data_IF_229987935863
#
_entry.id   IF_229987935863
#
_cell.length_a   1.000
_cell.length_b   1.000
_cell.length_c   1.000
_cell.angle_alpha   90.00
_cell.angle_beta   90.00
_cell.angle_gamma   90.00
#
_symmetry.space_group_name_H-M   'P 1'
#
loop_
_entity.id
_entity.type
_entity.pdbx_description
1 polymer ?
#
# COMPACT_ATOMS: atom_id res chain seq x y z
N UNK A 1 4.85 52.93 -40.45
CA UNK A 1 5.59 52.42 -39.06
C UNK A 1 4.86 51.13 -38.60
N UNK A 2 4.89 49.55 -38.73
CA UNK A 2 3.41 49.07 -38.39
C UNK A 2 4.62 47.80 -38.48
N UNK A 3 5.00 47.35 -37.14
CA UNK A 3 5.67 46.23 -36.36
C UNK A 3 5.52 46.04 -35.21
N UNK A 4 4.84 45.29 -34.45
CA UNK A 4 4.44 44.69 -33.21
C UNK A 4 3.52 44.29 -32.34
N UNK A 5 2.85 43.59 -33.77
CA UNK A 5 1.90 42.45 -32.96
C UNK A 5 1.97 41.21 -33.53
N UNK A 6 3.17 40.75 -33.56
CA UNK A 6 3.37 39.08 -34.11
C UNK A 6 4.01 38.66 -33.03
N UNK A 7 4.78 38.97 -31.96
CA UNK A 7 5.24 38.48 -31.34
C UNK A 7 4.31 38.14 -29.94
N UNK A 8 3.09 38.66 -29.84
CA UNK A 8 2.50 38.16 -28.32
C UNK A 8 1.73 37.14 -28.34
N UNK A 9 1.22 36.54 -30.12
CA UNK A 9 0.34 35.56 -30.17
C UNK A 9 0.66 33.91 -30.36
N UNK A 10 2.37 33.92 -30.11
CA UNK A 10 3.25 32.51 -29.99
C UNK A 10 3.35 32.18 -28.91
N UNK A 11 3.50 33.35 -27.92
CA UNK A 11 3.46 32.71 -26.56
C UNK A 11 2.24 31.97 -25.34
N UNK A 12 1.16 32.52 -25.88
CA UNK A 12 -0.02 31.56 -24.99
C UNK A 12 -0.40 30.46 -25.99
N UNK A 13 -0.10 30.10 -26.66
CA UNK A 13 -0.42 28.54 -27.33
C UNK A 13 0.91 27.35 -26.79
N UNK A 14 2.29 27.76 -25.99
CA UNK A 14 2.66 26.94 -25.06
C UNK A 14 2.22 26.74 -23.72
N UNK A 15 1.43 27.10 -23.39
CA UNK A 15 1.70 26.60 -21.90
C UNK A 15 0.17 25.38 -21.33
N UNK A 16 -0.05 24.77 -22.69
CA UNK A 16 -1.36 23.90 -22.66
C UNK A 16 -1.02 22.92 -23.24
N UNK A 17 0.04 22.19 -22.88
CA UNK A 17 0.33 20.72 -22.83
C UNK A 17 1.28 20.22 -21.92
N UNK A 18 0.69 20.94 -20.65
CA UNK A 18 0.56 19.22 -19.85
C UNK A 18 -0.45 18.43 -20.12
N UNK A 19 0.25 17.47 -21.07
CA UNK A 19 -0.35 16.24 -21.23
C UNK A 19 -0.16 15.38 -19.40
N UNK A 20 -1.28 15.54 -19.08
CA UNK A 20 -1.39 14.68 -18.31
C UNK A 20 -1.35 13.46 -18.85
N UNK A 21 0.24 12.95 -18.17
CA UNK A 21 0.19 11.57 -18.59
C UNK A 21 -0.76 10.70 -17.82
N UNK A 22 -2.21 10.28 -18.44
CA UNK A 22 -2.70 9.05 -18.32
C UNK A 22 -1.92 7.50 -17.63
N UNK A 23 -1.68 7.71 -16.88
CA UNK A 23 -1.35 7.01 -16.19
C UNK A 23 -1.85 5.51 -16.05
N UNK A 24 -3.20 5.82 -16.73
CA UNK A 24 -3.90 4.34 -17.12
C UNK A 24 -3.24 3.68 -18.50
N UNK A 25 -2.32 3.53 -18.40
CA UNK A 25 -1.75 2.50 -19.28
C UNK A 25 -0.43 2.34 -19.20
N UNK A 26 0.42 2.55 -18.07
CA UNK A 26 1.70 1.88 -17.83
C UNK A 26 1.27 0.45 -16.99
N UNK A 27 2.07 -0.17 -17.79
CA UNK A 27 1.92 -1.39 -17.10
C UNK A 27 2.38 -1.52 -15.32
N UNK A 28 1.64 -1.97 -14.74
CA UNK A 28 2.07 -2.11 -13.07
C UNK A 28 3.17 -2.95 -13.57
N UNK A 29 3.79 -3.07 -12.22
CA UNK A 29 5.00 -4.20 -11.60
C UNK A 29 4.22 -5.91 -12.08
N UNK A 30 5.05 -5.91 -13.04
CA UNK A 30 4.42 -7.78 -13.25
C UNK A 30 4.06 -8.45 -11.78
N UNK A 31 4.64 -8.28 -10.86
CA UNK A 31 3.84 -8.78 -9.67
C UNK A 31 4.68 -8.16 -8.71
N UNK A 32 3.84 -7.98 -7.30
CA UNK A 32 3.78 -7.02 -5.97
C UNK A 32 4.13 -8.63 -5.00
N UNK A 33 5.01 -7.85 -4.43
CA UNK A 33 5.80 -8.39 -2.90
C UNK A 33 4.75 -7.54 -1.59
N UNK A 34 4.26 -8.58 -0.50
CA UNK A 34 3.72 -7.44 0.65
C UNK A 34 4.15 -8.36 1.80
N UNK A 35 4.24 -8.01 3.11
CA UNK A 35 4.37 -8.41 4.25
C UNK A 35 3.67 -7.46 5.19
N UNK A 36 2.98 -8.04 5.96
CA UNK A 36 1.92 -7.34 6.80
C UNK A 36 1.92 -8.27 8.17
N UNK A 37 1.94 -7.52 9.20
CA UNK A 37 2.24 -6.27 9.68
C UNK A 37 3.29 -5.63 9.61
N UNK A 38 3.86 -4.16 8.72
CA UNK A 38 4.69 -3.24 8.82
C UNK A 38 5.77 -3.61 9.98
N UNK A 39 5.23 -3.31 11.59
CA UNK A 39 5.15 -3.43 12.56
C UNK A 39 4.62 -4.15 13.14
N UNK A 40 6.22 -5.13 14.07
CA UNK A 40 5.34 -6.28 14.81
C UNK A 40 5.96 -6.45 16.29
N UNK A 41 5.85 -6.96 17.26
CA UNK A 41 6.19 -7.18 18.45
C UNK A 41 6.83 -8.74 17.95
N UNK A 42 7.77 -9.11 19.22
CA UNK A 42 8.41 -10.57 19.45
C UNK A 42 7.26 -11.97 19.50
N UNK A 43 7.52 -12.62 18.50
CA UNK A 43 6.41 -13.29 18.54
C UNK A 43 5.24 -13.44 17.92
N UNK A 44 5.25 -12.37 17.45
CA UNK A 44 3.49 -12.03 16.24
C UNK A 44 4.06 -12.56 14.58
N UNK A 45 2.96 -12.88 14.25
CA UNK A 45 3.06 -14.06 12.79
C UNK A 45 2.98 -12.41 11.56
N UNK A 46 3.83 -12.57 10.95
CA UNK A 46 3.86 -11.79 9.58
C UNK A 46 3.27 -12.33 8.27
N UNK A 47 2.64 -12.25 7.48
CA UNK A 47 1.86 -13.20 6.56
C UNK A 47 2.62 -12.34 5.20
N UNK A 48 3.81 -12.88 4.98
CA UNK A 48 4.20 -12.51 3.43
C UNK A 48 3.51 -12.78 2.34
N UNK A 49 3.31 -12.25 1.58
CA UNK A 49 2.30 -12.74 0.36
C UNK A 49 2.78 -12.02 -1.01
N UNK A 50 2.66 -13.10 -2.24
CA UNK A 50 3.39 -12.65 -3.52
C UNK A 50 2.02 -12.31 -4.62
N UNK A 51 1.75 -11.68 -5.72
CA UNK A 51 0.86 -11.86 -6.68
C UNK A 51 1.33 -11.45 -7.72
N UNK A 52 1.41 -12.23 -8.94
CA UNK A 52 2.26 -12.38 -10.21
C UNK A 52 1.12 -12.27 -11.39
N UNK A 53 -0.37 -12.25 -10.61
CA UNK A 53 -1.21 -12.13 -11.79
C UNK A 53 -1.39 -10.95 -12.97
N UNK A 54 -0.44 -9.61 -12.47
CA UNK A 54 -0.03 -8.39 -13.05
C UNK A 54 0.97 -8.97 -14.19
N UNK A 55 0.90 -9.95 -14.29
CA UNK A 55 2.13 -10.64 -15.62
C UNK A 55 1.29 -10.49 -17.35
N UNK A 56 1.69 -9.84 -18.26
CA UNK A 56 0.77 -9.69 -19.56
C UNK A 56 0.95 -11.18 -19.78
N UNK A 57 -0.43 -11.16 -20.30
CA UNK A 57 -0.97 -12.27 -21.33
C UNK A 57 -0.87 -12.23 -22.71
N UNK A 58 -0.36 -13.45 -22.92
CA UNK A 58 -0.60 -13.83 -24.73
C UNK A 58 -0.73 -15.45 -24.92
N UNK A 59 -1.79 -15.37 -26.36
CA UNK A 59 -2.18 -16.12 -26.81
C UNK A 59 -0.52 -17.20 -27.01
N UNK A 60 0.39 -16.72 -27.15
CA UNK A 60 1.43 -17.81 -27.13
C UNK A 60 2.10 -18.16 -26.26
N UNK A 61 1.68 -17.85 -25.46
CA UNK A 61 1.85 -18.63 -23.82
C UNK A 61 1.01 -19.93 -24.01
N UNK A 62 -0.34 -19.89 -24.41
CA UNK A 62 -1.48 -20.81 -24.28
C UNK A 62 -0.45 -22.24 -24.80
N UNK A 63 -0.25 -23.26 -24.12
CA UNK A 63 0.11 -24.70 -24.24
C UNK A 63 -1.46 -25.18 -25.17
N UNK A 64 -1.11 -25.69 -26.29
CA UNK A 64 -2.12 -26.34 -26.98
C UNK A 64 -2.04 -27.84 -26.27
N UNK A 65 -3.30 -28.45 -25.76
CA UNK A 65 -3.31 -29.43 -25.52
C UNK A 65 -3.94 -30.09 -26.81
N UNK A 66 -2.53 -30.66 -27.71
CA UNK A 66 -3.16 -31.52 -28.45
C UNK A 66 -3.70 -31.02 -29.96
N UNK A 67 -3.77 -32.07 -30.70
CA UNK A 67 -3.95 -31.57 -32.15
C UNK A 67 -6.17 -31.12 -32.01
N UNK A 68 -6.74 -31.99 -30.93
CA UNK A 68 -8.02 -31.78 -30.75
C UNK A 68 -8.48 -30.29 -30.36
N UNK A 69 -7.68 -29.20 -29.43
CA UNK A 69 -7.98 -27.96 -28.85
C UNK A 69 -7.11 -26.97 -29.78
N UNK A 70 -6.40 -26.82 -31.20
CA UNK A 70 -5.31 -26.57 -31.73
C UNK A 70 -6.07 -25.26 -32.29
N UNK A 71 -7.75 -25.07 -32.30
CA UNK A 71 -8.69 -24.40 -32.90
C UNK A 71 -9.31 -23.79 -31.30
N UNK A 72 -8.90 -22.75 -30.51
CA UNK A 72 -9.37 -22.66 -29.51
C UNK A 72 -11.35 -22.41 -29.60
N UNK A 73 -12.51 -24.02 -29.70
CA UNK A 73 -13.79 -23.26 -29.95
C UNK A 73 -14.37 -22.41 -28.84
N UNK A 74 -14.68 -21.31 -29.27
CA UNK A 74 -15.60 -20.18 -28.10
C UNK A 74 -16.83 -21.30 -28.02
N UNK A 75 -17.20 -21.05 -26.54
CA UNK A 75 -18.49 -22.14 -26.01
C UNK A 75 -19.15 -21.16 -25.09
N UNK A 76 -20.58 -21.40 -25.40
CA UNK A 76 -21.59 -20.75 -24.47
C UNK A 76 -21.51 -21.72 -23.85
N UNK A 77 -21.59 -23.26 -23.31
CA UNK A 77 -22.05 -24.13 -23.00
C UNK A 77 -21.18 -25.34 -23.04
N UNK A 78 -20.89 -26.03 -21.90
CA UNK A 78 -19.75 -27.56 -21.70
C UNK A 78 -20.03 -28.28 -22.92
N UNK A 79 -21.27 -28.31 -22.89
CA UNK A 79 -21.87 -28.99 -24.91
C UNK A 79 -21.28 -28.84 -25.78
N UNK A 80 -20.39 -27.49 -26.17
CA UNK A 80 -20.24 -26.84 -26.95
C UNK A 80 -18.35 -27.63 -27.68
N UNK A 81 -18.40 -28.02 -26.13
CA UNK A 81 -16.82 -28.12 -25.90
C UNK A 81 -16.25 -29.99 -26.67
N UNK A 82 -15.88 -30.46 -27.11
CA UNK A 82 -14.81 -31.76 -26.99
C UNK A 82 -15.25 -32.87 -26.22
N UNK A 83 -15.64 -33.87 -26.10
CA UNK A 83 -16.10 -34.73 -25.01
C UNK A 83 -15.37 -34.81 -23.87
N UNK A 84 -14.52 -33.95 -23.57
CA UNK A 84 -13.21 -34.21 -22.55
C UNK A 84 -13.22 -33.19 -21.85
N UNK A 85 -14.52 -31.62 -22.73
CA UNK A 85 -14.05 -30.62 -22.10
C UNK A 85 -15.17 -29.36 -21.42
N UNK A 86 -15.01 -28.49 -20.70
CA UNK A 86 -15.85 -27.93 -20.11
C UNK A 86 -15.73 -26.38 -20.53
N UNK A 87 -16.30 -25.63 -20.61
CA UNK A 87 -16.53 -24.09 -21.15
C UNK A 87 -15.98 -23.33 -20.03
N UNK A 88 -15.19 -22.88 -20.00
CA UNK A 88 -14.65 -21.46 -19.23
C UNK A 88 -14.64 -20.42 -19.61
N UNK A 89 -15.30 -19.58 -18.90
CA UNK A 89 -15.15 -17.91 -19.74
C UNK A 89 -14.77 -17.79 -21.20
N UNK A 90 -16.33 -18.61 -22.00
CA UNK A 90 -16.21 -18.56 -23.18
C UNK A 90 -15.68 -19.58 -24.00
N UNK A 91 -14.65 -20.66 -23.12
CA UNK A 91 -13.52 -20.97 -24.58
C UNK A 91 -13.16 -22.71 -23.96
N UNK A 92 -13.39 -23.57 -24.75
CA UNK A 92 -13.36 -25.15 -24.08
C UNK A 92 -11.96 -25.21 -23.58
N UNK A 93 -11.79 -25.69 -22.47
CA UNK A 93 -10.56 -26.26 -21.31
C UNK A 93 -10.91 -27.80 -21.43
N UNK A 94 -9.75 -28.63 -21.69
CA UNK A 94 -9.57 -29.89 -20.84
C UNK A 94 -10.32 -29.69 -19.75
N UNK A 95 -11.21 -31.26 -19.46
CA UNK A 95 -11.78 -31.02 -17.72
C UNK A 95 -10.74 -31.74 -16.55
N UNK A 96 -9.81 -32.55 -17.27
CA UNK A 96 -9.14 -32.73 -16.13
C UNK A 96 -7.89 -31.41 -15.74
N UNK A 97 -8.08 -30.40 -15.84
CA UNK A 97 -7.62 -29.03 -15.62
C UNK A 97 -7.28 -29.05 -14.31
N UNK A 98 -5.89 -28.86 -13.85
CA UNK A 98 -5.87 -29.04 -12.51
C UNK A 98 -5.95 -27.64 -11.63
N UNK A 99 -7.10 -27.65 -11.31
CA UNK A 99 -6.85 -25.73 -10.79
C UNK A 99 -5.75 -25.17 -10.45
N UNK A 100 -5.14 -24.00 -10.42
CA UNK A 100 -4.01 -23.38 -9.77
C UNK A 100 -3.02 -23.26 -11.05
N UNK A 101 -2.80 -23.65 -11.78
CA UNK A 101 -2.02 -23.36 -13.28
C UNK A 101 -2.14 -22.37 -13.97
N UNK A 102 -1.58 -21.57 -13.92
CA UNK A 102 -1.36 -20.22 -14.73
C UNK A 102 -1.74 -20.13 -16.04
N UNK A 103 -1.12 -21.21 -17.19
CA UNK A 103 -0.56 -21.38 -18.68
C UNK A 103 -1.46 -22.30 -19.02
N UNK A 104 -3.34 -22.39 -18.95
CA UNK A 104 -3.34 -23.73 -19.35
C UNK A 104 -4.95 -23.40 -19.96
N UNK A 105 -5.38 -22.30 -19.32
CA UNK A 105 -6.75 -21.92 -20.43
C UNK A 105 -6.88 -20.31 -20.70
N UNK A 106 -7.02 -20.25 -21.86
CA UNK A 106 -7.14 -18.62 -22.63
C UNK A 106 -8.47 -18.36 -21.80
N UNK A 107 -8.14 -16.88 -21.28
CA UNK A 107 -9.39 -16.19 -21.51
C UNK A 107 -9.35 -14.81 -22.27
N UNK A 108 -10.34 -13.94 -22.36
CA UNK A 108 -10.10 -13.13 -23.55
C UNK A 108 -8.72 -12.37 -24.06
N UNK A 109 -7.53 -12.79 -22.88
CA UNK A 109 -6.28 -11.90 -23.20
C UNK A 109 -5.13 -12.90 -22.96
N UNK A 110 -5.74 -13.91 -23.90
CA UNK A 110 -4.37 -15.08 -23.73
C UNK A 110 -4.11 -16.03 -22.08
N UNK A 111 -3.00 -16.51 -22.16
CA UNK A 111 -2.41 -17.25 -21.17
C UNK A 111 -1.47 -16.56 -20.45
N UNK A 112 -0.78 -17.08 -19.22
CA UNK A 112 0.00 -16.28 -18.50
C UNK A 112 1.42 -17.00 -19.28
N UNK A 113 2.98 -16.07 -19.51
CA UNK A 113 3.64 -16.88 -19.44
C UNK A 113 4.53 -17.88 -18.44
N UNK A 114 5.33 -19.02 -19.09
CA UNK A 114 5.97 -19.17 -17.87
C UNK A 114 6.97 -18.88 -16.95
N UNK A 115 6.13 -18.78 -15.81
CA UNK A 115 7.23 -18.08 -14.17
C UNK A 115 7.65 -18.92 -13.53
N UNK A 116 8.72 -18.74 -12.80
CA UNK A 116 8.87 -18.80 -11.43
C UNK A 116 9.39 -17.84 -10.41
N UNK A 117 8.37 -18.15 -9.10
CA UNK A 117 8.89 -16.99 -8.13
C UNK A 117 9.58 -18.03 -6.80
N UNK A 118 10.81 -17.38 -6.33
CA UNK A 118 11.47 -17.20 -5.67
C UNK A 118 11.22 -16.34 -4.08
N UNK A 119 10.81 -17.07 -3.14
CA UNK A 119 10.58 -16.00 -1.59
C UNK A 119 11.58 -16.41 -0.68
N UNK A 120 12.53 -15.16 -0.44
CA UNK A 120 13.90 -15.42 0.76
C UNK A 120 13.40 -14.49 1.74
N UNK A 121 14.25 -14.78 2.90
CA UNK A 121 14.13 -13.82 4.05
C UNK A 121 15.38 -14.03 4.89
N UNK A 122 15.86 -12.38 5.29
CA UNK A 122 17.46 -12.81 5.81
C UNK A 122 17.83 -12.99 6.59
N UNK A 123 16.62 -13.53 7.59
CA UNK A 123 16.71 -13.45 9.20
C UNK A 123 15.92 -15.63 9.28
N UNK A 124 15.32 -15.79 8.54
CA UNK A 124 14.47 -16.68 8.61
C UNK A 124 14.28 -17.67 7.80
N UNK A 125 13.83 -18.53 7.67
CA UNK A 125 13.39 -19.85 6.16
C UNK A 125 11.99 -20.14 6.61
N UNK A 126 11.32 -19.82 5.13
CA UNK A 126 9.67 -20.19 5.17
C UNK A 126 9.91 -21.36 5.22
N UNK A 127 8.73 -21.99 5.81
CA UNK A 127 8.08 -22.78 5.85
C UNK A 127 6.75 -23.22 5.48
N UNK A 128 5.94 -23.69 4.46
CA UNK A 128 6.91 -24.40 2.80
C UNK A 128 7.73 -23.39 2.45
N UNK A 129 9.34 -23.63 2.27
CA UNK A 129 10.09 -23.16 1.02
C UNK A 129 9.26 -22.85 -0.32
N UNK A 130 9.35 -21.80 -0.53
CA UNK A 130 9.08 -20.93 -1.77
C UNK A 130 9.86 -20.62 -2.63
N UNK A 131 10.38 -21.87 -3.35
CA UNK A 131 11.91 -21.84 -4.37
C UNK A 131 11.28 -22.01 -5.48
N UNK A 132 11.43 -21.54 -6.59
CA UNK A 132 10.84 -21.91 -7.78
C UNK A 132 9.41 -22.36 -8.28
N UNK A 133 8.48 -21.50 -7.37
CA UNK A 133 7.39 -21.95 -7.45
C UNK A 133 6.50 -21.34 -9.28
N UNK A 134 5.61 -22.03 -9.62
CA UNK A 134 5.16 -22.20 -10.88
C UNK A 134 3.68 -22.21 -11.06
N UNK A 135 3.36 -23.22 -9.87
CA UNK A 135 1.83 -22.87 -10.24
C UNK A 135 1.11 -21.84 -9.81
N UNK A 136 0.86 -21.74 -8.79
CA UNK A 136 0.36 -20.55 -7.75
C UNK A 136 0.57 -18.87 -8.50
N UNK A 137 0.10 -18.44 -8.85
CA UNK A 137 0.52 -16.82 -9.39
C UNK A 137 0.31 -15.81 -8.06
N UNK A 138 -0.44 -16.60 -7.07
CA UNK A 138 -0.82 -15.61 -5.74
C UNK A 138 -0.98 -16.89 -4.83
N UNK A 139 -0.43 -16.78 -3.70
CA UNK A 139 -0.44 -17.18 -2.44
C UNK A 139 0.94 -16.00 -1.59
N UNK A 140 0.51 -17.11 -0.03
CA UNK A 140 1.49 -16.42 0.97
C UNK A 140 2.09 -17.60 2.06
N UNK A 141 2.59 -16.95 2.66
CA UNK A 141 3.09 -17.55 3.84
C UNK A 141 3.28 -16.71 5.46
N UNK A 142 2.95 -17.56 6.34
CA UNK A 142 2.87 -17.20 7.74
C UNK A 142 4.18 -17.38 8.35
N UNK A 143 4.92 -16.34 8.72
CA UNK A 143 6.24 -16.39 9.56
C UNK A 143 6.27 -15.97 11.03
N UNK A 144 6.83 -16.45 11.50
CA UNK A 144 7.21 -15.76 12.93
C UNK A 144 8.64 -14.93 13.33
N UNK A 145 9.00 -14.27 12.55
CA UNK A 145 10.59 -13.75 12.86
C UNK A 145 11.17 -12.77 14.33
N UNK A 146 12.41 -13.33 14.31
CA UNK A 146 12.63 -12.98 16.14
C UNK A 146 13.68 -11.73 15.43
N UNK A 147 13.47 -10.94 14.63
CA UNK A 147 14.24 -10.04 14.77
C UNK A 147 12.92 -9.24 13.28
N UNK A 148 13.45 -7.74 13.09
CA UNK A 148 13.24 -7.22 11.43
C UNK A 148 14.01 -7.79 10.78
N UNK A 149 13.04 -7.60 9.82
CA UNK A 149 13.32 -8.99 8.46
C UNK A 149 12.94 -8.21 6.93
N UNK A 150 13.68 -8.43 6.55
CA UNK A 150 13.35 -7.95 4.83
C UNK A 150 13.44 -9.41 3.80
N UNK A 151 11.73 -9.54 3.35
CA UNK A 151 11.81 -10.40 2.09
C UNK A 151 12.36 -9.78 0.77
N UNK A 152 12.40 -10.78 0.38
CA UNK A 152 12.95 -10.66 -1.24
C UNK A 152 12.15 -11.51 -1.94
N UNK A 153 11.58 -11.70 -3.07
CA UNK A 153 10.93 -11.85 -4.23
C UNK A 153 12.10 -11.74 -5.31
N UNK A 154 12.30 -13.23 -6.03
CA UNK A 154 12.78 -12.98 -7.30
C UNK A 154 11.46 -14.33 -8.87
N UNK A 155 10.64 -12.93 -9.26
CA UNK A 155 10.31 -13.74 -10.50
C UNK A 155 11.34 -13.83 -11.86
N UNK A 156 11.07 -15.09 -12.66
CA UNK A 156 11.71 -15.35 -13.52
C UNK A 156 10.54 -15.67 -14.61
N UNK A 157 10.13 -14.77 -15.43
CA UNK A 157 9.26 -15.26 -16.60
C UNK A 157 9.60 -14.65 -18.06
N UNK A 158 9.41 -15.07 -19.05
CA UNK A 158 9.61 -14.41 -20.32
C UNK A 158 11.10 -14.32 -20.50
N UNK A 159 12.06 -15.05 -19.92
CA UNK A 159 13.54 -14.62 -20.23
C UNK A 159 13.90 -13.53 -19.29
N UNK A 160 13.41 -12.42 -18.82
CA UNK A 160 13.72 -11.70 -17.84
C UNK A 160 13.04 -11.73 -16.34
N UNK A 161 13.66 -11.12 -15.84
CA UNK A 161 14.38 -11.27 -13.66
C UNK A 161 13.69 -9.87 -13.59
N UNK A 162 12.44 -10.38 -12.67
CA UNK A 162 12.14 -8.69 -11.99
C UNK A 162 11.96 -9.06 -10.00
N UNK A 163 13.13 -8.22 -9.64
CA UNK A 163 13.05 -8.45 -8.46
C UNK A 163 11.96 -7.38 -7.32
N UNK A 164 11.50 -7.66 -6.21
CA UNK A 164 11.21 -6.81 -5.43
C UNK A 164 11.38 -7.08 -3.78
N UNK A 165 11.19 -6.12 -3.26
CA UNK A 165 11.76 -6.60 -1.56
C UNK A 165 10.50 -5.58 -0.64
N UNK A 166 10.38 -6.21 0.35
CA UNK A 166 9.48 -5.71 1.22
C UNK A 166 10.31 -5.86 2.68
N UNK A 167 10.49 -4.63 3.70
CA UNK A 167 10.90 -5.31 4.75
C UNK A 167 9.71 -5.01 6.06
N UNK A 168 10.03 -5.72 7.52
CA UNK A 168 9.48 -5.30 8.73
C UNK A 168 9.87 -5.07 9.75
N UNK A 169 9.79 -4.46 10.68
CA UNK A 169 10.37 -3.76 11.51
C UNK A 169 9.54 -4.40 12.90
N UNK A 170 10.65 -5.13 13.37
CA UNK A 170 10.29 -5.50 14.90
C UNK A 170 10.43 -4.17 15.78
N UNK A 171 9.44 -4.11 16.77
CA UNK A 171 9.60 -3.12 17.57
C UNK A 171 10.53 -3.43 18.93
N UNK A 172 11.54 -2.37 19.32
CA UNK A 172 12.48 -2.78 20.58
C UNK A 172 11.39 -2.73 21.61
N UNK A 173 11.62 -3.43 22.56
CA UNK A 173 11.54 -3.32 23.94
C UNK A 173 11.93 -2.04 24.90
N UNK A 174 13.34 -2.01 24.66
CA UNK A 174 14.37 -1.16 25.26
C UNK A 174 15.43 -0.37 24.28
N UNK A 175 15.23 0.94 23.77
CA UNK A 175 14.43 2.02 23.70
C UNK A 175 13.21 1.41 23.15
N UNK A 176 12.16 2.03 23.55
CA UNK A 176 10.64 1.60 22.83
C UNK A 176 10.46 2.59 21.44
N UNK A 177 10.46 1.90 20.65
CA UNK A 177 10.42 2.90 19.53
C UNK A 177 9.56 3.84 19.11
N UNK A 178 9.78 5.29 18.30
CA UNK A 178 9.67 6.16 18.20
C UNK A 178 8.66 6.40 16.83
N UNK A 179 7.69 6.88 16.22
CA UNK A 179 7.13 7.28 15.03
C UNK A 179 6.42 8.79 15.30
N UNK A 180 6.64 9.43 14.12
CA UNK A 180 6.42 11.10 14.22
C UNK A 180 5.41 10.62 13.13
N UNK A 181 4.20 12.22 13.55
CA UNK A 181 2.87 11.92 12.29
C UNK A 181 3.26 13.58 11.92
N UNK A 182 2.93 13.63 10.99
CA UNK A 182 2.74 14.82 10.56
C UNK A 182 1.41 15.07 10.38
N UNK A 183 0.32 16.31 10.35
CA UNK A 183 -0.73 17.23 10.16
C UNK A 183 -0.26 18.36 8.96
N UNK A 184 0.45 18.50 7.71
CA UNK A 184 0.49 18.82 6.68
C UNK A 184 -0.51 20.25 6.84
N UNK A 185 -0.12 21.39 6.85
CA UNK A 185 -1.08 22.77 6.49
C UNK A 185 -1.41 22.55 5.19
N UNK A 186 -2.89 22.64 4.68
CA UNK A 186 -3.44 22.16 3.35
C UNK A 186 -4.61 23.56 3.62
N UNK A 187 -4.31 24.19 1.90
CA UNK A 187 -5.26 24.73 1.62
C UNK A 187 -6.39 24.34 0.59
N UNK A 188 -7.44 24.05 0.86
CA UNK A 188 -8.92 23.48 0.27
C UNK A 188 -9.95 23.99 -0.13
N UNK A 189 -9.21 25.06 -1.25
CA UNK A 189 -9.99 26.39 -1.23
C UNK A 189 -10.26 27.30 -0.60
N UNK A 190 -11.46 27.91 0.00
CA UNK A 190 -12.00 28.55 0.55
C UNK A 190 -11.15 28.83 2.54
N UNK A 191 -10.59 26.67 2.96
CA UNK A 191 -10.83 26.93 4.45
C UNK A 191 -9.51 26.12 4.70
N UNK A 192 -8.55 26.99 5.30
CA UNK A 192 -7.83 26.63 5.95
C UNK A 192 -7.35 25.68 6.46
N UNK A 193 -6.77 24.65 6.89
CA UNK A 193 -6.56 23.80 7.97
C UNK A 193 -5.09 22.78 8.17
N UNK A 194 -5.50 22.41 8.74
CA UNK A 194 -4.06 20.78 8.63
C UNK A 194 -5.14 19.55 8.18
N UNK A 195 -4.69 18.71 7.48
CA UNK A 195 -4.99 17.17 7.05
C UNK A 195 -4.78 16.08 8.31
N UNK A 196 -6.02 16.10 8.28
CA UNK A 196 -6.13 14.97 9.37
C UNK A 196 -5.86 13.57 8.62
N UNK A 197 -5.39 12.61 9.66
CA UNK A 197 -4.52 11.21 9.22
C UNK A 197 -5.41 10.15 9.88
N UNK A 198 -6.01 9.41 8.70
CA UNK A 198 -6.69 8.22 9.28
C UNK A 198 -5.74 7.18 8.98
N UNK A 199 -5.25 6.54 10.30
CA UNK A 199 -4.48 5.60 10.82
C UNK A 199 -5.10 4.12 10.04
N UNK A 200 -6.50 3.89 10.12
CA UNK A 200 -6.71 2.82 9.47
C UNK A 200 -6.51 2.90 8.21
N UNK A 201 -7.26 4.02 7.44
CA UNK A 201 -6.90 3.96 6.09
C UNK A 201 -5.69 4.31 5.25
N UNK A 202 -5.02 5.09 5.86
CA UNK A 202 -3.23 5.54 5.45
C UNK A 202 -2.34 4.32 6.04
N UNK A 203 -2.23 3.63 7.09
CA UNK A 203 -1.70 2.40 7.48
C UNK A 203 -2.29 1.25 7.55
N UNK A 204 -3.66 1.56 7.15
CA UNK A 204 -4.29 -0.35 7.51
C UNK A 204 -4.34 -0.60 8.94
N UNK A 205 -4.26 0.20 10.30
CA UNK A 205 -4.40 -0.18 11.44
C UNK A 205 -5.23 -1.43 11.82
N UNK A 206 -6.11 -0.88 11.50
CA UNK A 206 -7.99 -1.68 11.65
C UNK A 206 -7.70 -3.30 10.83
N UNK A 207 -7.20 -3.15 9.55
CA UNK A 207 -7.13 -4.61 8.90
C UNK A 207 -5.49 -5.21 9.14
N UNK A 208 -4.61 -4.63 10.07
CA UNK A 208 -3.52 -5.34 10.52
C UNK A 208 -2.08 -4.81 9.61
N UNK A 209 -2.36 -4.11 8.59
CA UNK A 209 -1.61 -4.10 7.53
C UNK A 209 0.37 -3.57 8.01
N UNK A 210 -0.25 -2.68 8.87
CA UNK A 210 0.68 -1.60 9.24
C UNK A 210 1.30 -1.84 10.68
N UNK A 211 0.59 -2.58 11.49
CA UNK A 211 0.95 -2.92 12.70
C UNK A 211 0.05 -4.47 13.25
N UNK A 212 0.64 -5.01 14.29
CA UNK A 212 0.38 -5.83 14.85
C UNK A 212 -0.51 -5.74 15.85
N UNK A 213 -1.42 -6.48 16.89
CA UNK A 213 -2.62 -6.24 17.60
C UNK A 213 -2.01 -6.13 18.91
N UNK A 214 -0.32 -6.79 19.31
CA UNK A 214 0.35 -6.25 20.03
C UNK A 214 1.08 -5.17 20.23
N UNK A 215 1.14 -4.45 19.36
CA UNK A 215 1.25 -3.00 19.02
C UNK A 215 0.73 -1.87 19.50
N UNK A 216 1.13 -1.20 21.02
CA UNK A 216 0.26 0.15 21.48
C UNK A 216 0.87 1.36 21.41
N UNK A 217 0.14 2.33 21.30
CA UNK A 217 0.49 3.77 21.68
C UNK A 217 1.00 3.83 23.23
N UNK A 218 1.87 4.22 24.05
CA UNK A 218 2.25 4.62 25.60
C UNK A 218 2.46 5.80 25.87
N UNK A 219 2.70 6.92 24.44
CA UNK A 219 3.01 8.24 25.19
C UNK A 219 2.99 8.82 23.43
N UNK A 220 2.37 10.24 23.42
CA UNK A 220 2.29 11.15 22.18
C UNK A 220 3.21 12.88 23.04
N UNK A 221 3.91 12.96 22.14
CA UNK A 221 4.62 14.38 22.44
C UNK A 221 4.24 15.34 21.25
N UNK A 222 4.35 16.53 21.85
CA UNK A 222 3.85 17.37 20.62
C UNK A 222 5.18 18.12 19.80
N UNK A 223 5.93 18.02 19.12
CA UNK A 223 7.21 18.19 18.07
C UNK A 223 6.95 19.19 17.40
N UNK A 224 5.55 19.62 17.28
CA UNK A 224 5.22 21.82 16.33
C UNK A 224 6.05 22.87 16.82
N UNK A 225 6.68 22.62 17.75
CA UNK A 225 7.05 24.02 18.85
C UNK A 225 6.13 25.23 18.85
N UNK A 226 4.62 24.67 18.55
CA UNK A 226 3.53 25.30 19.10
C UNK A 226 2.63 24.84 19.44
N UNK A 227 1.73 25.56 20.76
CA UNK A 227 0.80 24.57 21.50
C UNK A 227 -0.47 24.32 20.22
N UNK A 228 -0.83 22.96 20.58
CA UNK A 228 -1.43 22.05 19.83
C UNK A 228 -2.92 21.57 20.77
N UNK A 229 -4.18 21.63 20.00
CA UNK A 229 -5.31 20.72 20.42
C UNK A 229 -5.34 19.54 19.70
N UNK A 230 -4.69 18.33 20.44
CA UNK A 230 -5.00 17.02 19.51
C UNK A 230 -5.95 15.91 19.70
N UNK A 231 -6.78 15.50 18.64
CA UNK A 231 -8.23 14.82 19.04
C UNK A 231 -7.84 13.55 17.95
N UNK A 232 -8.77 12.51 18.03
CA UNK A 232 -9.16 11.25 17.54
C UNK A 232 -10.52 11.23 17.46
N UNK A 233 -11.29 10.70 16.65
CA UNK A 233 -12.27 9.62 16.22
C UNK A 233 -12.72 8.77 17.68
N UNK A 234 -12.03 8.52 18.21
CA UNK A 234 -12.34 7.85 19.80
C UNK A 234 -13.05 9.11 20.34
N UNK A 235 -14.42 8.86 20.79
CA UNK A 235 -15.59 9.42 22.09
C UNK A 235 -14.51 9.25 23.02
N UNK A 236 -13.69 8.00 23.23
CA UNK A 236 -13.36 7.87 24.71
C UNK A 236 -12.36 8.89 24.86
N UNK A 237 -11.61 9.53 23.96
CA UNK A 237 -10.13 10.45 24.08
C UNK A 237 -10.64 11.72 23.60
N UNK A 238 -11.20 12.46 24.78
CA UNK A 238 -11.74 13.84 24.51
C UNK A 238 -10.01 14.53 23.56
N UNK A 239 -10.10 16.37 23.34
CA UNK A 239 -9.57 16.86 23.03
C UNK A 239 -8.66 17.15 24.05
N UNK A 240 -7.61 16.65 24.19
CA UNK A 240 -6.12 17.11 24.43
C UNK A 240 -5.42 18.36 23.94
N UNK A 241 -4.69 18.86 25.19
CA UNK A 241 -4.18 20.64 25.07
C UNK A 241 -3.10 20.38 25.12
N UNK A 242 -1.95 20.32 24.48
CA UNK A 242 -0.46 19.82 24.28
C UNK A 242 0.69 21.40 24.28
N UNK A 243 0.88 21.91 24.86
CA UNK A 243 2.03 23.03 24.78
C UNK A 243 3.42 21.83 23.74
N UNK A 244 3.78 23.14 23.50
CA UNK A 244 5.41 22.45 22.98
C UNK A 244 6.34 21.57 23.61
N UNK A 245 6.76 20.75 23.19
CA UNK A 245 7.48 19.59 24.12
C UNK A 245 6.63 18.99 24.86
N UNK A 246 5.51 19.02 25.32
CA UNK A 246 4.80 18.13 26.04
C UNK A 246 3.92 16.92 25.72
N UNK A 247 4.48 16.19 26.83
CA UNK A 247 4.05 14.60 26.90
C UNK A 247 2.32 14.61 27.23
N UNK A 248 1.79 13.25 26.26
CA UNK A 248 0.27 12.86 27.13
C UNK A 248 0.58 11.10 27.11
N UNK A 249 -0.67 10.38 28.10
CA UNK A 249 -0.40 8.67 27.85
C UNK A 249 -2.33 9.01 27.49
N UNK A 250 -2.80 9.84 27.35
CA UNK A 250 -4.30 9.82 27.23
C UNK A 250 -4.96 9.31 25.73
N UNK A 251 -3.61 8.76 25.10
CA UNK A 251 -3.90 8.11 23.85
C UNK A 251 -3.41 6.76 23.82
N UNK A 252 -3.06 6.21 24.94
CA UNK A 252 -2.67 5.03 25.16
C UNK A 252 -4.03 4.25 25.07
N UNK A 253 -3.22 2.70 24.29
CA UNK A 253 -4.02 1.61 23.64
C UNK A 253 -3.39 1.56 21.85
N UNK A 254 -4.00 0.98 21.24
CA UNK A 254 -4.09 1.04 20.20
C UNK A 254 -4.78 2.08 19.41
N UNK A 255 -3.51 2.57 18.92
CA UNK A 255 -3.82 3.58 17.78
C UNK A 255 -4.64 3.30 16.37
N UNK A 256 -5.66 3.77 16.61
CA UNK A 256 -7.33 3.77 15.70
C UNK A 256 -7.80 4.91 15.45
N UNK A 257 -8.48 4.67 14.03
CA UNK A 257 -9.19 5.79 13.67
C UNK A 257 -8.45 7.33 12.89
N UNK A 258 -8.83 8.36 12.91
CA UNK A 258 -8.67 9.40 12.59
C UNK A 258 -8.15 10.30 13.32
N UNK A 259 -7.33 11.03 13.23
CA UNK A 259 -5.95 12.21 14.20
C UNK A 259 -6.28 13.28 13.39
N UNK A 260 -6.48 13.97 14.50
CA UNK A 260 -6.29 15.98 13.82
C UNK A 260 -5.74 16.40 15.31
N UNK A 261 -5.20 16.79 14.16
CA UNK A 261 -4.32 18.36 14.89
C UNK A 261 -4.09 19.90 15.08
N UNK A 262 -4.84 20.93 15.74
CA UNK A 262 -5.16 22.22 15.45
C UNK A 262 -4.42 23.07 16.24
N UNK A 263 -3.69 24.06 15.59
CA UNK A 263 -3.11 24.80 16.81
C UNK A 263 -4.03 25.59 18.17
N UNK A 264 -3.52 25.45 19.36
CA UNK A 264 -4.20 25.75 20.81
C UNK A 264 -4.71 27.08 20.52
N UNK A 265 -6.22 27.22 20.98
CA UNK A 265 -6.78 28.66 20.98
C UNK A 265 -5.51 29.88 22.00
N UNK A 266 -4.66 29.09 22.54
CA UNK A 266 -4.02 29.54 23.57
C UNK A 266 -2.39 29.92 22.85
N UNK A 267 -2.23 29.52 21.85
CA UNK A 267 -0.97 29.47 20.85
C UNK A 267 -1.10 30.79 20.52
N UNK A 268 0.24 31.31 20.62
CA UNK A 268 0.08 33.04 20.00
C UNK A 268 0.08 33.41 18.54
N UNK A 269 0.18 32.05 17.55
CA UNK A 269 -0.02 31.92 16.38
C UNK A 269 -1.44 31.56 16.14
N UNK A 270 -1.95 31.58 16.87
CA UNK A 270 -3.60 31.01 16.75
C UNK A 270 -4.33 32.84 16.48
N UNK A 271 -4.45 32.54 15.51
CA UNK A 271 -6.01 33.83 14.88
C UNK A 271 -4.75 35.03 14.10
N UNK A 272 -3.68 34.07 13.47
CA UNK A 272 -2.96 34.67 12.05
C UNK A 272 -3.74 34.02 11.17
N UNK A 273 -4.20 34.73 9.96
CA UNK A 273 -5.30 34.41 9.65
C UNK A 273 -4.26 34.05 7.65
N UNK A 274 -4.04 32.55 7.81
CA UNK A 274 -3.56 32.47 6.47
C UNK A 274 -4.74 32.73 5.10
N UNK A 275 -3.95 33.23 4.04
CA UNK A 275 -4.38 33.59 3.05
C UNK A 275 -4.65 32.25 2.10
N UNK A 276 -5.44 31.41 1.57
CA UNK A 276 -5.33 30.83 0.80
C UNK A 276 -6.09 30.98 -0.52
N UNK A 277 -5.62 31.48 -1.60
CA UNK A 277 -5.62 31.78 -3.03
C UNK A 277 -5.79 29.84 -4.12
N UNK A 278 -6.56 30.20 -4.97
CA UNK A 278 -6.24 28.76 -5.53
C UNK A 278 -4.99 28.22 -6.38
N UNK A 279 -3.74 29.29 -6.47
CA UNK A 279 -1.91 28.42 -6.32
C UNK A 279 -1.16 29.18 -5.44
N UNK A 280 -1.57 29.90 -4.50
CA UNK A 280 -1.16 30.61 -3.57
C UNK A 280 -1.64 30.61 -1.99
N UNK A 281 -0.50 30.35 -1.36
CA UNK A 281 -0.56 30.44 0.16
C UNK A 281 0.54 31.78 0.84
N UNK A 282 -0.35 32.63 1.55
CA UNK A 282 0.52 33.88 2.09
C UNK A 282 0.17 33.48 3.43
N UNK A 283 1.61 33.95 4.08
CA UNK A 283 1.57 33.28 5.63
C UNK A 283 1.00 31.98 5.87
N UNK A 284 1.22 31.08 5.20
CA UNK A 284 1.17 29.62 5.72
C UNK A 284 1.01 29.73 7.14
N UNK A 285 0.21 29.03 8.02
CA UNK A 285 0.75 28.13 9.13
C UNK A 285 1.50 26.72 8.99
N UNK A 286 2.19 26.76 10.14
CA UNK A 286 2.90 25.93 10.20
C UNK A 286 2.53 24.31 10.50
N UNK A 287 3.28 23.31 9.57
CA UNK A 287 2.94 21.89 9.97
C UNK A 287 2.81 21.53 11.36
N UNK A 288 1.90 21.05 12.11
CA UNK A 288 1.85 20.37 13.11
C UNK A 288 2.71 19.11 13.19
N UNK A 289 3.55 18.57 14.40
CA UNK A 289 4.01 17.24 14.39
C UNK A 289 3.79 16.98 15.92
N UNK A 290 3.63 15.38 16.02
CA UNK A 290 3.13 14.53 17.07
C UNK A 290 4.44 13.70 17.01
N UNK A 291 5.05 13.18 17.72
CA UNK A 291 6.25 12.04 17.85
C UNK A 291 5.22 10.99 19.09
N UNK A 292 5.01 9.89 18.56
CA UNK A 292 4.06 8.88 19.06
C UNK A 292 5.28 7.75 19.46
N UNK A 293 5.16 7.52 21.02
CA UNK A 293 5.74 6.69 21.53
C UNK A 293 5.36 4.45 21.55
N UNK A 294 5.68 4.10 20.29
CA UNK A 294 5.07 2.37 20.73
C UNK A 294 6.20 1.32 21.43
N UNK A 295 4.93 0.89 22.01
CA UNK A 295 5.55 -0.59 22.89
C UNK A 295 4.77 -1.65 22.49
N UNK A 296 5.38 -2.77 22.26
CA UNK A 296 4.90 -3.96 22.90
C UNK A 296 3.97 -4.57 24.14
N UNK A 297 3.23 -4.58 24.23
CA UNK A 297 2.40 -5.32 25.42
C UNK A 297 2.27 -7.04 24.90
N UNK A 298 2.76 -7.36 25.63
CA UNK A 298 2.64 -9.37 25.53
C UNK A 298 1.04 -9.46 25.47
N UNK A 299 1.31 -10.75 24.48
CA UNK A 299 -0.05 -11.28 23.88
C UNK A 299 -0.66 -11.66 25.42
N UNK A 300 -2.25 -11.38 25.66
CA UNK A 300 -2.81 -11.38 26.49
C UNK A 300 -3.06 -13.67 25.89
N UNK A 301 -2.67 -13.91 27.40
CA UNK A 301 -2.15 -15.29 27.49
C UNK A 301 -4.02 -15.78 27.87
N UNK A 302 -4.97 -16.13 26.62
CA UNK A 302 -6.00 -16.67 26.97
C UNK A 302 -5.91 -18.25 27.85
#
# INVERSE_FOLDING_TARGET
MRNGLLAAFLFSLLLISACAVKLDGLPGDPAQLKAEPHLFCPGDPITVSWDARNMPRDESHCSVFGDAYSTAPSCATASECPSDGRCVDGYCCPSDFPPGVAQVCPNHDGCYPPFAITVTADTLTLSPPVNGENEALADSRTVTPEASTRFTATLITDGETYDMSVATEMLQLSPPSTRDFDFPFVCNGATPGWQSIDLDREYGWRERRYASDSVQVITVTNTSGHAIQLRTSDPAVGPITLGAGESTDAFNGRPRGEWFATLSPTDPAFGLTPRCDATHISDPWPDLQVSVRLECTEPESD
#
